data_IF_224484944872
#
_entry.id   IF_224484944872
#
_cell.length_a   1.000
_cell.length_b   1.000
_cell.length_c   1.000
_cell.angle_alpha   90.00
_cell.angle_beta   90.00
_cell.angle_gamma   90.00
#
_symmetry.space_group_name_H-M   'P 1'
#
loop_
_entity.id
_entity.type
_entity.pdbx_description
1 polymer ?
#
# COMPACT_ATOMS: atom_id res chain seq x y z
N UNK A 1 26.62 4.45 -15.23
CA UNK A 1 25.54 5.29 -15.04
C UNK A 1 23.95 4.78 -14.74
N UNK A 2 23.55 4.55 -14.01
CA UNK A 2 21.93 4.23 -13.83
C UNK A 2 20.98 4.61 -13.96
N UNK A 3 20.89 5.84 -14.86
CA UNK A 3 20.18 6.19 -15.73
C UNK A 3 20.09 5.07 -16.85
N UNK A 4 20.82 5.40 -17.36
CA UNK A 4 21.38 4.48 -18.28
C UNK A 4 20.61 3.18 -18.43
N UNK A 5 21.38 2.16 -17.24
CA UNK A 5 20.61 0.77 -17.12
C UNK A 5 18.92 0.99 -16.86
N UNK A 6 18.62 1.74 -16.42
CA UNK A 6 16.91 2.09 -15.87
C UNK A 6 16.44 2.41 -17.62
N UNK A 7 17.11 3.23 -18.77
CA UNK A 7 16.82 2.86 -19.63
C UNK A 7 17.06 1.52 -20.63
N UNK A 8 17.86 1.10 -19.88
CA UNK A 8 18.22 -0.39 -20.98
C UNK A 8 17.11 -1.39 -20.04
N UNK A 9 16.89 -1.54 -19.21
CA UNK A 9 16.10 -2.07 -18.69
C UNK A 9 14.37 -1.86 -19.34
N UNK A 10 14.08 -0.81 -19.41
CA UNK A 10 12.78 -0.50 -20.22
C UNK A 10 13.03 -1.26 -21.34
N UNK A 11 13.83 -0.56 -22.30
CA UNK A 11 14.31 -0.98 -24.05
C UNK A 11 14.48 -2.82 -23.85
N UNK A 12 14.74 -3.27 -22.86
CA UNK A 12 15.09 -4.66 -23.06
C UNK A 12 13.87 -5.37 -23.20
N UNK A 13 12.86 -4.81 -22.21
CA UNK A 13 11.23 -5.27 -22.57
C UNK A 13 11.39 -5.87 -20.79
N UNK A 14 11.93 -5.24 -19.85
CA UNK A 14 11.87 -6.08 -18.49
C UNK A 14 10.97 -5.33 -17.53
N UNK A 15 10.60 -4.34 -18.52
CA UNK A 15 9.43 -3.43 -17.52
C UNK A 15 8.18 -4.20 -18.19
N UNK A 16 8.27 -4.51 -19.49
CA UNK A 16 6.98 -5.11 -19.57
C UNK A 16 6.65 -6.73 -19.19
N UNK A 17 7.96 -7.01 -19.16
CA UNK A 17 7.85 -8.60 -18.71
C UNK A 17 7.68 -8.47 -16.78
N UNK A 18 7.60 -7.58 -16.04
CA UNK A 18 7.25 -7.20 -14.95
C UNK A 18 5.84 -6.92 -14.76
N UNK A 19 5.07 -6.07 -15.84
CA UNK A 19 3.65 -6.08 -16.02
C UNK A 19 3.44 -7.48 -16.60
N UNK A 20 3.40 -7.80 -16.83
CA UNK A 20 3.21 -9.22 -17.92
C UNK A 20 3.16 -10.29 -16.82
N UNK A 21 3.95 -10.44 -15.37
CA UNK A 21 4.30 -11.20 -14.54
C UNK A 21 3.38 -10.55 -13.42
N UNK A 22 2.91 -9.47 -13.10
CA UNK A 22 1.86 -9.05 -12.49
C UNK A 22 0.99 -9.25 -12.80
N UNK A 23 0.17 -9.11 -13.98
CA UNK A 23 -0.92 -9.86 -14.69
C UNK A 23 -1.28 -11.03 -14.39
N UNK A 24 -0.33 -11.73 -14.79
CA UNK A 24 -0.64 -13.21 -14.38
C UNK A 24 -0.71 -13.70 -12.50
N UNK A 25 0.09 -12.94 -11.96
CA UNK A 25 -0.09 -13.66 -10.86
C UNK A 25 -1.06 -13.02 -10.26
N UNK A 26 -2.40 -11.99 -10.45
CA UNK A 26 -3.27 -11.44 -10.35
C UNK A 26 -4.27 -13.12 -10.90
N UNK A 27 -4.14 -13.15 -12.04
CA UNK A 27 -5.25 -14.24 -12.51
C UNK A 27 -5.11 -15.55 -11.80
N UNK A 28 -3.90 -15.98 -11.62
CA UNK A 28 -3.75 -17.12 -10.71
C UNK A 28 -4.68 -16.89 -9.59
N UNK A 29 -4.27 -16.18 -8.67
CA UNK A 29 -4.69 -15.62 -7.39
C UNK A 29 -6.35 -15.77 -7.04
N UNK A 30 -7.00 -14.85 -8.44
CA UNK A 30 -8.18 -15.26 -8.72
C UNK A 30 -8.95 -16.40 -8.80
N UNK A 31 -8.26 -17.53 -9.82
CA UNK A 31 -8.22 -18.84 -10.01
C UNK A 31 -8.11 -19.96 -8.95
N UNK A 32 -7.33 -19.54 -7.81
CA UNK A 32 -7.16 -20.42 -6.35
C UNK A 32 -7.81 -19.96 -5.69
N UNK A 33 -8.57 -18.44 -5.53
CA UNK A 33 -9.74 -17.82 -4.65
C UNK A 33 -11.07 -18.59 -5.25
N UNK A 34 -11.29 -18.63 -6.39
CA UNK A 34 -12.41 -19.13 -7.04
C UNK A 34 -12.51 -21.02 -6.38
N UNK A 35 -11.12 -21.73 -6.76
CA UNK A 35 -11.23 -22.37 -6.10
C UNK A 35 -11.53 -23.14 -4.49
N UNK A 36 -11.19 -22.14 -4.16
CA UNK A 36 -11.31 -22.35 -2.96
C UNK A 36 -12.76 -21.94 -2.24
N UNK A 37 -13.38 -20.96 -2.67
CA UNK A 37 -14.79 -20.39 -2.32
C UNK A 37 -15.52 -21.49 -2.67
N UNK A 38 -15.35 -22.23 -4.09
CA UNK A 38 -16.33 -23.45 -4.37
C UNK A 38 -16.08 -24.77 -3.12
N UNK A 39 -14.71 -24.70 -2.64
CA UNK A 39 -14.70 -25.79 -1.69
C UNK A 39 -15.61 -25.18 -0.28
N UNK A 40 -15.57 -24.21 -0.17
CA UNK A 40 -16.42 -23.69 1.31
C UNK A 40 -15.09 -23.70 2.35
N UNK A 41 -13.76 -23.45 1.99
CA UNK A 41 -12.96 -23.26 3.27
C UNK A 41 -12.47 -21.72 3.11
N UNK A 42 -12.19 -21.53 4.73
CA UNK A 42 -12.30 -19.86 5.32
C UNK A 42 -10.68 -19.98 4.63
N UNK A 43 -9.39 -21.43 5.04
CA UNK A 43 -8.26 -21.15 4.78
C UNK A 43 -7.89 -22.80 4.38
N UNK A 44 -6.65 -22.53 3.82
CA UNK A 44 -6.42 -23.83 2.85
C UNK A 44 -4.44 -23.84 2.97
N UNK A 45 -3.72 -24.85 3.53
CA UNK A 45 -2.46 -24.95 3.23
C UNK A 45 -2.29 -25.53 2.19
N UNK A 46 -1.43 -25.08 1.33
CA UNK A 46 -0.77 -26.27 0.30
C UNK A 46 0.81 -26.50 0.90
N UNK A 47 0.56 -27.77 1.88
CA UNK A 47 2.09 -28.07 2.66
C UNK A 47 3.28 -28.35 1.84
N UNK A 48 3.05 -28.90 0.64
CA UNK A 48 3.88 -29.25 -0.46
C UNK A 48 4.77 -28.02 -0.78
N UNK A 49 3.59 -27.21 -1.11
CA UNK A 49 4.00 -25.73 -2.12
C UNK A 49 5.02 -24.93 -1.20
N UNK A 50 4.27 -25.14 0.10
CA UNK A 50 4.47 -24.55 1.11
C UNK A 50 3.66 -22.56 1.19
N UNK A 51 2.77 -22.76 0.51
CA UNK A 51 1.62 -21.32 0.16
C UNK A 51 0.49 -21.88 0.92
N UNK A 52 -0.45 -20.55 1.50
CA UNK A 52 -1.17 -20.62 2.19
C UNK A 52 -2.35 -19.45 2.01
N UNK A 53 -3.47 -19.57 1.40
CA UNK A 53 -4.81 -18.87 1.15
C UNK A 53 -5.71 -19.02 2.10
N UNK A 54 -6.24 -17.95 2.45
CA UNK A 54 -7.23 -17.21 3.00
C UNK A 54 -8.11 -16.30 3.37
N UNK A 55 -9.26 -16.19 3.37
CA UNK A 55 -10.13 -15.28 3.81
C UNK A 55 -10.25 -14.61 4.68
N UNK A 56 -10.27 -12.71 4.72
CA UNK A 56 -9.79 -12.13 5.92
C UNK A 56 -11.39 -11.26 5.63
N UNK A 57 -11.91 -10.98 6.88
CA UNK A 57 -12.75 -9.97 7.06
C UNK A 57 -12.34 -8.49 7.27
N UNK A 58 -12.27 -7.78 6.93
CA UNK A 58 -12.44 -6.02 7.01
C UNK A 58 -13.26 -4.96 6.97
N UNK A 59 -13.42 -4.83 8.21
CA UNK A 59 -14.69 -3.51 9.03
C UNK A 59 -14.54 -2.75 8.25
N UNK A 60 -15.04 -1.78 7.37
CA UNK A 60 -15.30 -0.68 6.94
C UNK A 60 -16.05 -0.01 7.64
N UNK A 61 -14.97 1.42 8.08
CA UNK A 61 -15.64 2.09 9.16
C UNK A 61 -16.14 3.26 9.02
N UNK A 62 -17.68 3.58 9.05
CA UNK A 62 -17.99 5.55 8.97
C UNK A 62 -17.60 5.84 10.34
N UNK A 63 -16.61 7.29 10.90
CA UNK A 63 -16.24 7.64 11.67
C UNK A 63 -16.94 9.20 11.59
N UNK A 64 -17.34 9.81 12.98
CA UNK A 64 -17.67 11.11 12.95
C UNK A 64 -16.39 11.64 13.59
N UNK A 65 -15.64 12.60 12.29
CA UNK A 65 -14.28 12.94 12.33
C UNK A 65 -14.19 14.35 13.30
N UNK A 66 -15.53 14.77 13.44
CA UNK A 66 -15.31 16.43 13.75
C UNK A 66 -14.82 15.84 15.39
N UNK A 67 -16.23 15.14 15.41
CA UNK A 67 -16.00 14.79 17.11
C UNK A 67 -14.48 13.91 17.87
N UNK A 68 -14.25 12.89 16.78
CA UNK A 68 -13.12 12.30 17.13
C UNK A 68 -11.75 13.42 17.09
N UNK A 69 -11.84 13.90 16.22
CA UNK A 69 -10.96 15.48 16.04
C UNK A 69 -10.63 16.25 17.23
N UNK A 70 -11.82 16.50 17.86
CA UNK A 70 -12.00 17.73 19.01
C UNK A 70 -11.69 16.62 20.64
N UNK A 71 -11.95 14.97 20.49
CA UNK A 71 -11.27 14.32 21.20
C UNK A 71 -9.69 14.52 21.52
N UNK A 72 -8.85 14.23 20.06
CA UNK A 72 -7.81 14.45 20.18
C UNK A 72 -7.21 15.67 20.32
N UNK A 73 -8.35 16.50 20.09
CA UNK A 73 -7.43 17.88 20.30
C UNK A 73 -7.18 18.09 21.61
N UNK A 74 -8.22 17.95 22.20
CA UNK A 74 -8.34 18.17 24.40
C UNK A 74 -7.64 17.42 24.73
N UNK A 75 -7.11 15.97 24.19
CA UNK A 75 -5.74 15.50 24.65
C UNK A 75 -4.88 15.54 24.08
N UNK A 76 -4.16 16.91 23.77
CA UNK A 76 -3.33 17.42 22.84
C UNK A 76 -2.54 16.10 22.02
N UNK A 77 -3.13 15.16 21.64
CA UNK A 77 -2.42 14.40 20.71
C UNK A 77 -2.53 14.31 19.21
N UNK A 78 -3.94 15.21 18.86
CA UNK A 78 -4.10 15.69 17.82
C UNK A 78 -2.47 15.80 16.99
N UNK A 79 -1.59 16.36 16.57
CA UNK A 79 -0.67 16.48 15.84
C UNK A 79 0.16 15.01 15.49
N UNK A 80 0.40 14.24 16.45
CA UNK A 80 0.70 12.12 16.26
C UNK A 80 -0.24 11.72 15.43
N UNK A 81 -1.64 11.71 15.88
CA UNK A 81 -2.65 10.73 15.14
C UNK A 81 -3.16 11.21 14.59
N UNK A 82 -3.12 12.25 13.57
CA UNK A 82 -3.86 13.04 12.79
C UNK A 82 -2.65 13.37 11.43
N UNK A 83 -2.62 12.78 10.49
CA UNK A 83 -2.10 13.03 9.01
C UNK A 83 -2.70 13.60 8.52
N UNK A 84 -2.18 14.69 7.64
CA UNK A 84 -3.03 15.80 6.60
C UNK A 84 -2.81 15.23 5.31
N UNK A 85 -3.65 14.93 4.67
CA UNK A 85 -3.38 14.57 3.06
C UNK A 85 -3.79 15.96 2.51
N UNK A 86 -1.77 16.26 1.59
CA UNK A 86 -2.30 17.23 0.63
C UNK A 86 -2.95 17.43 -0.28
N UNK A 87 -3.33 16.34 -0.89
CA UNK A 87 -4.39 16.35 -2.07
C UNK A 87 -5.97 16.52 -1.70
N UNK A 88 -6.13 17.08 -0.82
CA UNK A 88 -7.40 16.95 -0.47
C UNK A 88 -7.75 18.83 0.45
N UNK A 89 -5.97 19.57 0.01
CA UNK A 89 -6.22 20.73 0.58
C UNK A 89 -6.84 21.54 -0.69
N UNK A 90 -7.48 22.74 -0.79
CA UNK A 90 -7.67 23.37 -1.66
C UNK A 90 -6.38 24.59 -2.64
N UNK A 91 -6.36 24.66 -3.82
CA UNK A 91 -5.55 25.46 -4.33
C UNK A 91 -4.45 26.48 -3.27
N UNK A 92 -5.34 27.04 -2.85
CA UNK A 92 -5.27 28.22 -2.17
C UNK A 92 -4.46 27.93 -0.40
N UNK A 93 -5.35 26.96 0.13
CA UNK A 93 -4.78 26.16 1.26
C UNK A 93 -3.12 25.73 0.82
N UNK A 94 -3.13 25.15 -0.26
CA UNK A 94 -1.46 24.55 -0.92
C UNK A 94 -0.84 25.49 -0.77
N UNK A 95 -1.10 26.70 -1.60
CA UNK A 95 -0.36 27.49 -1.71
C UNK A 95 0.45 28.45 -0.63
N UNK A 96 -0.53 28.67 0.57
CA UNK A 96 -0.03 29.40 1.90
C UNK A 96 0.62 27.88 2.59
N UNK A 97 0.89 26.91 2.38
CA UNK A 97 1.37 26.02 3.14
C UNK A 97 2.75 25.58 2.55
N UNK A 98 2.84 25.83 1.30
CA UNK A 98 4.16 25.63 0.64
C UNK A 98 5.46 25.82 0.79
N UNK A 99 5.20 27.31 1.57
CA UNK A 99 6.89 27.35 2.37
C UNK A 99 6.92 26.62 3.59
N UNK A 100 5.86 26.40 4.42
CA UNK A 100 6.50 25.74 5.57
C UNK A 100 5.97 24.22 5.55
N UNK A 101 6.41 23.30 4.57
CA UNK A 101 6.45 22.07 4.37
C UNK A 101 8.06 21.69 4.01
N UNK A 102 8.78 20.84 4.47
CA UNK A 102 9.43 19.76 3.88
C UNK A 102 9.15 19.29 2.98
N UNK A 103 10.25 19.69 1.88
CA UNK A 103 10.37 19.29 0.49
C UNK A 103 10.27 17.13 0.44
N UNK A 104 9.45 16.76 -0.08
CA UNK A 104 9.54 14.97 0.09
C UNK A 104 10.70 14.42 -0.91
N UNK A 105 11.52 14.02 -1.39
CA UNK A 105 11.83 13.44 -2.17
C UNK A 105 11.18 12.53 -3.04
N UNK A 106 11.18 13.03 -4.37
CA UNK A 106 10.44 12.30 -5.27
C UNK A 106 10.74 10.80 -5.72
N UNK A 107 9.91 10.16 -6.94
CA UNK A 107 10.36 8.79 -7.83
C UNK A 107 9.84 9.02 -9.21
N UNK A 108 11.20 8.41 -9.63
CA UNK A 108 11.07 8.16 -11.03
C UNK A 108 10.05 7.63 -11.21
N UNK A 109 9.15 7.95 -12.29
CA UNK A 109 8.30 7.37 -12.68
C UNK A 109 8.45 7.24 -14.10
N UNK A 110 8.44 5.68 -14.95
CA UNK A 110 8.32 5.48 -16.16
C UNK A 110 6.30 5.67 -16.74
N UNK A 111 6.29 6.58 -17.99
CA UNK A 111 5.17 6.56 -18.31
C UNK A 111 5.28 5.87 -19.58
N UNK A 112 4.84 4.51 -20.08
CA UNK A 112 4.52 3.96 -21.39
C UNK A 112 4.07 4.57 -22.42
N UNK A 113 4.37 5.18 -23.53
CA UNK A 113 3.25 5.01 -24.46
C UNK A 113 2.42 4.06 -24.74
N UNK A 114 1.20 4.21 -24.77
CA UNK A 114 -0.07 3.16 -25.14
C UNK A 114 0.27 3.18 -26.30
N UNK A 115 1.27 1.69 -26.13
CA UNK A 115 1.03 0.47 -27.14
C UNK A 115 -0.05 -0.39 -26.66
N UNK A 116 -0.23 -0.77 -27.85
CA UNK A 116 -1.80 -1.64 -27.07
C UNK A 116 -1.00 -3.09 -26.56
N UNK A 117 -0.01 -3.32 -26.79
CA UNK A 117 0.73 -4.52 -26.39
C UNK A 117 1.07 -4.87 -24.36
N UNK A 118 0.98 -3.19 -24.06
CA UNK A 118 1.22 -2.98 -22.46
C UNK A 118 0.38 -3.67 -21.75
N UNK A 119 -0.99 -3.29 -22.24
CA UNK A 119 -2.50 -3.21 -21.58
C UNK A 119 -3.65 -3.96 -22.37
N UNK A 120 -3.31 -4.74 -23.16
CA UNK A 120 -4.01 -5.89 -23.40
C UNK A 120 -4.53 -6.67 -22.70
N UNK A 121 -5.53 -6.62 -22.20
CA UNK A 121 -6.22 -7.56 -21.54
C UNK A 121 -6.39 -9.16 -22.22
N UNK A 122 -5.48 -9.28 -23.32
CA UNK A 122 -5.58 -10.58 -23.76
C UNK A 122 -4.07 -11.49 -23.52
N UNK A 123 -4.80 -11.72 -22.01
CA UNK A 123 -3.97 -12.78 -21.00
C UNK A 123 -4.66 -13.71 -22.37
N UNK A 124 -3.95 -14.43 -22.96
CA UNK A 124 -3.75 -15.93 -23.67
C UNK A 124 -4.29 -16.73 -22.20
N UNK A 125 -4.70 -16.35 -21.15
CA UNK A 125 -4.97 -17.84 -20.31
C UNK A 125 -6.79 -17.47 -20.48
N UNK A 126 -7.32 -18.40 -21.42
CA UNK A 126 -8.72 -18.62 -21.87
C UNK A 126 -9.30 -18.56 -20.34
N UNK A 127 -9.86 -17.96 -20.05
CA UNK A 127 -10.90 -17.96 -18.76
C UNK A 127 -12.02 -19.16 -19.28
N UNK A 128 -11.92 -19.62 -20.08
CA UNK A 128 -12.84 -20.79 -21.14
C UNK A 128 -12.11 -22.31 -20.61
N UNK A 129 -10.74 -22.36 -20.43
CA UNK A 129 -9.78 -23.74 -19.35
C UNK A 129 -10.73 -23.77 -18.45
N UNK A 130 -11.78 -24.81 -18.17
CA UNK A 130 -11.85 -25.38 -17.15
C UNK A 130 -10.98 -25.61 -15.96
N UNK A 131 -11.47 -25.40 -14.63
CA UNK A 131 -10.92 -25.78 -13.57
C UNK A 131 -10.22 -26.95 -13.34
N UNK A 132 -10.03 -27.71 -14.77
CA UNK A 132 -9.72 -28.82 -14.04
C UNK A 132 -8.11 -28.72 -14.57
N UNK A 133 -6.97 -27.74 -14.28
CA UNK A 133 -6.04 -27.85 -13.85
C UNK A 133 -5.89 -28.03 -12.65
N UNK A 134 -4.75 -28.81 -12.51
CA UNK A 134 -5.04 -29.52 -10.59
C UNK A 134 -4.43 -28.10 -9.99
N UNK A 135 -5.32 -28.14 -8.67
CA UNK A 135 -4.84 -26.69 -7.82
C UNK A 135 -3.58 -26.63 -7.59
N UNK A 136 -3.10 -28.15 -7.01
CA UNK A 136 -1.75 -28.20 -6.93
C UNK A 136 -0.60 -27.23 -7.72
N UNK A 137 -1.09 -27.73 -9.06
CA UNK A 137 -0.09 -27.34 -10.26
C UNK A 137 -0.18 -25.63 -10.02
N UNK A 138 -1.39 -25.32 -10.69
CA UNK A 138 -1.73 -23.67 -10.36
C UNK A 138 -1.10 -23.20 -9.14
N UNK A 139 -1.28 -23.76 -7.85
CA UNK A 139 -0.20 -22.99 -6.94
C UNK A 139 0.94 -22.91 -6.70
N UNK A 140 1.71 -24.15 -7.59
CA UNK A 140 2.66 -24.08 -7.65
C UNK A 140 3.56 -23.10 -8.48
N UNK A 141 2.65 -23.00 -9.74
CA UNK A 141 2.80 -21.78 -10.89
C UNK A 141 3.32 -20.76 -10.22
N UNK A 142 2.12 -20.51 -9.45
CA UNK A 142 2.09 -18.94 -8.59
C UNK A 142 3.06 -18.62 -7.91
N UNK A 143 3.59 -19.76 -7.26
CA UNK A 143 4.90 -19.45 -6.48
C UNK A 143 6.29 -18.95 -7.56
N UNK A 144 6.47 -20.04 -8.35
CA UNK A 144 7.62 -19.99 -9.38
C UNK A 144 7.69 -18.22 -9.82
N UNK A 145 6.46 -17.98 -10.57
CA UNK A 145 6.11 -16.68 -11.01
C UNK A 145 5.99 -15.36 -9.99
N UNK A 146 5.85 -15.75 -8.93
CA UNK A 146 6.34 -14.95 -7.51
C UNK A 146 7.45 -14.24 -7.20
N UNK A 147 8.33 -15.32 -7.34
CA UNK A 147 9.66 -15.31 -6.90
C UNK A 147 10.54 -14.76 -8.28
N UNK A 148 10.70 -14.94 -9.69
CA UNK A 148 10.44 -14.32 -10.64
C UNK A 148 10.38 -12.62 -10.75
N UNK A 149 8.63 -12.57 -10.21
CA UNK A 149 7.98 -11.20 -10.22
C UNK A 149 9.21 -10.32 -9.30
N UNK A 150 9.61 -10.83 -7.56
CA UNK A 150 10.08 -10.01 -6.56
C UNK A 150 11.69 -9.95 -7.15
N UNK A 151 12.23 -10.81 -8.19
CA UNK A 151 12.91 -10.49 -8.14
C UNK A 151 13.42 -9.57 -9.42
N UNK A 152 12.71 -9.15 -10.43
CA UNK A 152 12.50 -8.18 -11.27
C UNK A 152 11.89 -6.94 -10.66
N UNK A 153 11.12 -6.84 -9.83
CA UNK A 153 10.55 -5.69 -9.08
C UNK A 153 11.63 -5.21 -8.25
N UNK A 154 11.94 -6.28 -7.28
CA UNK A 154 13.72 -5.48 -6.77
C UNK A 154 14.39 -4.91 -7.59
N UNK A 155 14.94 -5.23 -8.28
CA UNK A 155 15.57 -4.91 -9.85
C UNK A 155 15.13 -3.87 -10.07
N UNK A 156 13.95 -3.58 -10.63
CA UNK A 156 13.49 -2.53 -10.78
C UNK A 156 13.29 -0.89 -10.13
N UNK A 157 12.78 -1.41 -8.24
CA UNK A 157 13.02 -0.73 -7.15
C UNK A 157 14.40 0.09 -7.25
N UNK A 158 15.45 -0.85 -7.27
CA UNK A 158 16.74 -0.39 -6.51
C UNK A 158 17.16 0.65 -8.02
N UNK A 159 16.65 0.36 -9.09
CA UNK A 159 17.11 1.07 -10.14
C UNK A 159 16.28 2.34 -9.92
N UNK A 160 15.61 2.44 -9.90
CA UNK A 160 14.29 3.94 -9.40
C UNK A 160 15.35 4.32 -8.77
N UNK A 161 15.85 3.85 -7.64
CA UNK A 161 15.90 4.84 -6.49
C UNK A 161 17.32 5.59 -6.60
N UNK A 162 18.34 4.40 -7.14
CA UNK A 162 19.60 5.09 -7.55
C UNK A 162 19.48 6.00 -8.85
N UNK A 163 18.38 5.49 -9.86
CA UNK A 163 18.59 6.91 -10.83
C UNK A 163 18.01 8.18 -10.49
N UNK A 164 17.23 8.23 -9.08
CA UNK A 164 16.47 9.26 -8.66
C UNK A 164 17.55 10.15 -7.81
N UNK A 165 18.51 9.43 -7.38
CA UNK A 165 20.33 10.53 -6.94
C UNK A 165 20.97 10.86 -8.31
N UNK A 166 20.97 10.17 -9.32
CA UNK A 166 21.71 10.70 -10.32
C UNK A 166 20.62 11.99 -10.90
N UNK A 167 19.63 11.37 -11.42
CA UNK A 167 18.84 12.76 -11.93
C UNK A 167 18.82 13.78 -11.11
N UNK A 168 19.04 13.82 -9.72
CA UNK A 168 18.39 15.17 -8.87
C UNK A 168 17.42 15.89 -9.03
N UNK A 169 17.44 17.13 -8.49
CA UNK A 169 16.30 17.76 -8.67
C UNK A 169 15.51 18.17 -10.44
N UNK A 170 16.14 18.26 -11.21
CA UNK A 170 15.94 18.59 -12.20
C UNK A 170 14.48 18.10 -13.08
N UNK A 171 13.35 18.80 -13.19
CA UNK A 171 12.09 18.66 -13.95
C UNK A 171 12.42 18.04 -15.34
N UNK A 172 13.41 17.74 -16.14
CA UNK A 172 13.81 17.21 -17.24
C UNK A 172 13.14 15.87 -17.49
N UNK A 173 12.31 15.69 -18.34
CA UNK A 173 11.26 14.50 -18.90
C UNK A 173 12.62 13.88 -19.80
N UNK A 174 12.64 12.61 -19.37
CA UNK A 174 13.21 11.65 -20.68
C UNK A 174 12.39 11.29 -21.63
N UNK A 175 12.77 11.47 -23.13
CA UNK A 175 11.64 10.98 -24.16
C UNK A 175 12.41 9.56 -24.33
N UNK A 176 11.66 8.25 -24.21
CA UNK A 176 11.89 6.96 -24.85
C UNK A 176 11.49 6.60 -26.22
N UNK A 177 12.02 5.85 -26.90
CA UNK A 177 11.28 5.10 -27.88
C UNK A 177 9.73 4.54 -27.06
N UNK A 178 9.74 3.56 -26.29
CA UNK A 178 8.74 2.71 -25.81
C UNK A 178 8.12 3.97 -24.66
N UNK A 179 8.11 5.31 -24.82
CA UNK A 179 7.85 5.98 -23.32
C UNK A 179 8.29 7.23 -22.74
N UNK A 180 8.18 7.67 -21.87
CA UNK A 180 8.98 8.65 -21.10
C UNK A 180 9.20 8.39 -19.92
N UNK A 181 10.17 8.97 -19.12
CA UNK A 181 10.81 8.89 -17.71
C UNK A 181 10.60 10.35 -16.91
N UNK A 182 10.18 10.40 -16.00
CA UNK A 182 9.68 11.73 -15.28
C UNK A 182 10.07 11.42 -13.77
N UNK A 183 10.81 12.22 -13.30
CA UNK A 183 10.28 12.81 -11.63
C UNK A 183 9.34 13.00 -11.02
N UNK A 184 8.17 12.24 -10.65
CA UNK A 184 7.65 12.23 -9.84
C UNK A 184 7.33 12.97 -8.20
N UNK A 185 7.58 14.33 -7.88
CA UNK A 185 7.81 14.60 -6.57
C UNK A 185 6.70 14.23 -6.34
N UNK A 186 6.86 14.05 -4.37
CA UNK A 186 6.30 13.35 -3.51
C UNK A 186 5.43 14.80 -3.24
N UNK A 187 4.19 14.52 -2.40
CA UNK A 187 3.23 15.53 -1.97
C UNK A 187 3.70 15.78 -0.49
N UNK A 188 3.48 17.61 0.00
CA UNK A 188 4.24 17.39 0.95
C UNK A 188 3.55 16.81 2.04
N UNK A 189 4.45 16.39 3.08
CA UNK A 189 3.93 15.98 4.46
C UNK A 189 3.60 16.98 5.66
N UNK A 190 2.24 17.57 5.70
CA UNK A 190 2.17 18.27 7.00
C UNK A 190 1.53 17.97 8.40
N UNK A 191 1.74 18.06 8.93
CA UNK A 191 1.64 17.79 10.86
C UNK A 191 0.09 18.55 10.96
N UNK A 192 -1.09 18.16 11.79
CA UNK A 192 -2.18 18.48 12.34
C UNK A 192 -2.12 20.10 12.81
N UNK A 193 -1.11 20.29 13.25
CA UNK A 193 -0.96 20.80 14.41
C UNK A 193 0.16 22.30 13.70
N UNK A 194 0.45 21.68 12.86
CA UNK A 194 1.44 23.13 11.53
C UNK A 194 -0.32 23.44 10.71
N UNK A 195 -1.07 23.01 10.46
CA UNK A 195 -2.40 22.69 9.41
C UNK A 195 -3.28 24.00 10.02
N UNK A 196 -3.34 23.32 11.62
CA UNK A 196 -4.29 24.31 12.26
C UNK A 196 -3.91 25.49 12.82
N UNK A 197 -2.37 25.74 12.76
CA UNK A 197 -1.98 27.35 12.55
C UNK A 197 -2.37 28.41 11.73
N UNK A 198 -2.34 27.97 10.35
CA UNK A 198 -2.53 28.92 9.27
C UNK A 198 -3.14 28.45 8.49
N UNK A 199 -4.66 27.42 8.92
CA UNK A 199 -5.62 27.02 8.40
C UNK A 199 -6.87 27.22 9.30
N UNK A 200 -7.50 26.56 8.52
CA UNK A 200 -9.71 27.01 9.71
C UNK A 200 -9.18 24.90 10.05
N UNK A 201 -9.75 24.79 10.96
CA UNK A 201 -10.26 23.35 11.19
C UNK A 201 -11.70 22.70 10.17
N UNK A 202 -11.85 23.68 9.02
CA UNK A 202 -12.95 22.89 8.22
C UNK A 202 -11.50 22.42 6.94
N UNK A 203 -10.78 22.71 6.76
CA UNK A 203 -9.22 22.18 6.15
C UNK A 203 -9.01 20.88 6.75
N UNK A 204 -8.74 21.03 8.03
CA UNK A 204 -8.98 19.52 8.44
C UNK A 204 -9.65 18.26 8.67
N UNK A 205 -10.95 18.96 8.85
CA UNK A 205 -12.15 17.88 8.66
C UNK A 205 -11.66 17.16 6.96
N UNK A 206 -11.67 18.09 6.26
CA UNK A 206 -11.25 18.08 4.48
C UNK A 206 -10.37 17.02 4.88
N UNK A 207 -9.02 17.26 5.11
CA UNK A 207 -7.79 16.27 4.45
C UNK A 207 -7.25 15.91 5.93
N UNK A 208 -7.67 15.89 6.99
CA UNK A 208 -7.41 15.33 8.25
C UNK A 208 -7.72 13.53 7.65
N UNK A 209 -6.71 12.55 8.22
CA UNK A 209 -7.00 11.23 8.40
C UNK A 209 -6.18 10.50 9.85
N UNK A 210 -6.64 9.53 10.27
CA UNK A 210 -6.56 9.42 11.41
C UNK A 210 -5.62 8.21 11.25
N UNK A 211 -4.49 7.98 12.16
CA UNK A 211 -3.05 7.11 11.77
C UNK A 211 -3.42 6.33 13.49
N UNK A 212 -4.32 5.18 13.06
CA UNK A 212 -5.32 4.21 13.86
C UNK A 212 -3.75 3.29 14.58
N UNK A 213 -3.05 3.13 14.15
CA UNK A 213 -1.52 2.37 14.41
C UNK A 213 -1.13 2.89 15.89
N UNK A 214 -1.10 4.84 15.81
CA UNK A 214 -0.99 5.48 16.58
C UNK A 214 -1.55 5.62 17.49
N UNK A 215 -3.03 5.81 17.22
CA UNK A 215 -4.07 5.26 18.26
C UNK A 215 -3.77 4.36 19.33
N UNK A 216 -3.59 3.43 18.96
CA UNK A 216 -3.59 2.38 19.70
C UNK A 216 -2.35 2.28 20.82
N UNK A 217 -0.92 2.81 20.30
CA UNK A 217 0.30 2.77 20.82
C UNK A 217 -0.13 3.79 22.11
N UNK A 218 -0.62 4.81 21.90
CA UNK A 218 -1.17 5.76 22.55
C UNK A 218 -2.14 5.50 23.81
N UNK A 219 -3.02 4.98 23.26
CA UNK A 219 -3.91 3.82 23.96
C UNK A 219 -3.33 3.09 25.23
N UNK A 220 -2.53 2.26 24.53
CA UNK A 220 -1.40 1.33 25.40
C UNK A 220 -0.52 1.82 26.50
N UNK A 221 -0.12 2.71 26.16
CA UNK A 221 0.24 4.24 26.88
C UNK A 221 -0.69 4.96 27.99
N UNK A 222 -1.73 4.31 28.50
CA UNK A 222 -2.71 4.88 28.92
C UNK A 222 -2.94 6.44 28.60
N UNK A 223 -2.82 7.19 27.64
CA UNK A 223 -3.37 9.03 27.49
C UNK A 223 -4.76 8.41 27.32
N UNK A 224 -5.87 7.34 26.99
CA UNK A 224 -6.79 7.34 26.70
C UNK A 224 -7.63 5.83 26.66
N UNK A 225 -8.87 5.50 27.05
CA UNK A 225 -9.03 4.43 26.52
C UNK A 225 -9.22 4.05 25.09
N UNK A 226 -9.24 2.46 24.58
CA UNK A 226 -9.93 2.29 23.33
C UNK A 226 -11.16 2.74 23.23
N UNK A 227 -12.05 2.37 24.07
CA UNK A 227 -13.42 2.82 24.01
C UNK A 227 -13.79 4.11 23.98
N UNK A 228 -12.86 5.10 24.36
CA UNK A 228 -13.33 6.49 24.16
C UNK A 228 -13.13 7.00 23.36
N UNK A 229 -12.39 6.11 21.96
CA UNK A 229 -12.24 6.57 20.45
C UNK A 229 -13.04 5.60 19.54
N UNK A 230 -13.86 4.29 20.22
CA UNK A 230 -14.48 3.77 19.31
C UNK A 230 -15.77 3.65 19.17
N UNK A 231 -16.21 4.52 20.01
CA UNK A 231 -17.74 5.43 20.11
C UNK A 231 -18.10 6.99 19.31
N UNK A 232 -16.94 6.93 18.91
CA UNK A 232 -17.02 7.66 17.43
C UNK A 232 -16.77 7.24 15.99
N UNK A 233 -16.86 5.75 16.04
CA UNK A 233 -16.56 4.83 14.87
C UNK A 233 -18.16 3.78 14.81
N UNK A 234 -18.51 3.61 13.96
CA UNK A 234 -19.44 3.07 13.67
C UNK A 234 -19.24 2.05 12.07
N UNK A 235 -19.46 0.57 12.58
CA UNK A 235 -19.17 -0.42 11.61
C UNK A 235 -20.10 0.10 10.12
N UNK A 236 -19.44 0.42 9.11
CA UNK A 236 -20.59 0.38 7.99
C UNK A 236 -21.07 -0.70 7.17
N UNK A 237 -19.55 -1.27 7.02
CA UNK A 237 -19.50 -2.66 5.80
C UNK A 237 -18.64 -3.48 6.77
N UNK A 238 -18.68 -4.93 5.93
CA UNK A 238 -17.59 -5.34 6.33
C UNK A 238 -17.17 -6.65 4.82
N UNK A 239 -16.09 -5.66 4.48
CA UNK A 239 -15.60 -6.43 3.27
C UNK A 239 -14.37 -7.67 3.60
N UNK A 240 -14.71 -8.67 2.60
CA UNK A 240 -13.89 -10.20 2.41
C UNK A 240 -13.04 -9.76 1.24
N UNK A 241 -11.61 -10.03 2.24
CA UNK A 241 -10.23 -10.05 0.97
C UNK A 241 -9.57 -11.07 1.17
N UNK A 242 -9.13 -12.14 -0.18
CA UNK A 242 -8.39 -12.87 0.06
C UNK A 242 -7.13 -12.75 -0.05
N UNK A 243 -6.30 -13.32 0.36
CA UNK A 243 -4.86 -13.40 0.63
C UNK A 243 -4.18 -14.60 0.24
N UNK A 244 -3.29 -14.70 -0.94
CA UNK A 244 -2.51 -15.87 -1.07
C UNK A 244 -1.14 -15.22 -1.05
N UNK A 245 -0.11 -16.27 0.13
CA UNK A 245 1.04 -15.73 0.11
C UNK A 245 1.49 -17.19 0.20
N UNK A 246 3.14 -16.84 0.72
CA UNK A 246 3.81 -18.32 1.49
C UNK A 246 3.63 -18.49 3.04
N UNK A 247 3.97 -19.67 2.72
CA UNK A 247 3.41 -19.84 4.82
C UNK A 247 4.68 -19.20 5.03
N UNK A 248 5.82 -19.25 5.27
CA UNK A 248 6.76 -18.82 5.96
C UNK A 248 6.80 -17.21 6.28
N UNK A 249 6.16 -16.30 5.23
CA UNK A 249 5.86 -14.92 5.49
C UNK A 249 4.06 -14.82 6.44
N UNK A 250 3.52 -15.72 6.34
CA UNK A 250 2.63 -15.84 6.81
C UNK A 250 2.75 -16.38 8.65
N UNK A 251 4.11 -17.07 8.64
CA UNK A 251 4.36 -17.18 10.16
C UNK A 251 5.34 -16.17 10.28
N UNK A 252 5.85 -15.31 9.64
CA UNK A 252 7.14 -14.01 9.89
C UNK A 252 5.43 -12.92 10.59
N UNK A 253 4.93 -12.52 9.92
CA UNK A 253 3.86 -12.11 9.96
C UNK A 253 2.91 -11.97 11.80
N UNK A 254 2.73 -13.25 11.91
CA UNK A 254 2.02 -14.15 13.46
C UNK A 254 3.46 -13.55 14.26
N UNK A 255 4.22 -13.84 13.92
CA UNK A 255 5.51 -13.31 15.18
C UNK A 255 5.48 -11.74 15.23
N UNK A 256 5.69 -10.82 14.32
CA UNK A 256 5.50 -9.78 14.13
C UNK A 256 4.70 -9.54 14.96
N UNK A 257 3.27 -9.98 14.72
CA UNK A 257 2.05 -9.23 15.46
C UNK A 257 2.18 -9.80 16.83
N UNK A 258 2.39 -10.93 17.21
CA UNK A 258 2.50 -11.16 18.38
C UNK A 258 3.90 -10.51 19.58
N UNK A 259 4.81 -10.64 18.67
CA UNK A 259 5.67 -9.42 19.33
C UNK A 259 5.65 -7.74 19.87
N UNK A 260 4.82 -7.52 18.63
CA UNK A 260 4.12 -5.75 18.98
C UNK A 260 2.72 -6.04 19.72
N UNK A 261 2.05 -7.12 20.13
CA UNK A 261 0.64 -7.26 21.09
C UNK A 261 1.30 -7.04 22.03
N UNK A 262 2.93 -7.74 22.84
CA UNK A 262 3.52 -7.93 23.65
C UNK A 262 4.39 -6.60 24.14
N UNK A 263 4.57 -6.18 23.25
CA UNK A 263 5.32 -4.66 23.67
C UNK A 263 4.08 -3.77 23.72
N UNK A 264 3.16 -3.41 23.50
CA UNK A 264 1.64 -2.86 23.82
C UNK A 264 0.98 -3.25 25.52
N UNK A 265 1.31 -4.71 25.57
CA UNK A 265 0.70 -5.09 26.64
C UNK A 265 2.02 -5.07 27.68
N UNK A 266 3.04 -4.85 27.73
CA UNK A 266 4.30 -3.95 28.58
C UNK A 266 3.91 -2.81 29.02
N UNK A 267 4.09 -2.01 27.81
CA UNK A 267 3.51 -0.48 27.78
C UNK A 267 2.31 -0.17 28.72
N UNK A 268 0.92 -1.31 28.34
CA UNK A 268 -0.04 -1.14 29.46
C UNK A 268 0.41 -1.67 30.88
N UNK A 269 1.66 -2.14 31.21
CA UNK A 269 1.24 -2.81 32.59
C UNK A 269 2.51 -1.88 33.16
N UNK A 270 3.30 -0.96 33.17
CA UNK A 270 4.20 -0.26 33.28
C UNK A 270 3.64 1.05 34.03
N UNK A 271 2.17 1.45 33.75
CA UNK A 271 1.53 2.26 34.94
C UNK A 271 1.00 1.81 36.06
#
# INVERSE_FOLDING_TARGET
MYLDRLQLFIQSGQYTELKKLENELSCLRDRIMKYQEIAGLERIVWRKQGVVGYFTRVHLYEEDKAALFDFFHNSGLLPYVVNVQWAKLLPDEQLKLEELVAKREGYVRFWPKKTKFLFAKESNYDLAKPLQADILDLVSEWRVLKWKYERVEKQWTTLRREALREWGERERKIQLPSGSLSVVRLKPQIQAGTLLKHLDRSALLRAGTVNYDKVIEFAAKGYFNKVDVDKYRKIKDISIRYILMELQNEIKKHEYFNRRLNCLSEMSRQM
#
